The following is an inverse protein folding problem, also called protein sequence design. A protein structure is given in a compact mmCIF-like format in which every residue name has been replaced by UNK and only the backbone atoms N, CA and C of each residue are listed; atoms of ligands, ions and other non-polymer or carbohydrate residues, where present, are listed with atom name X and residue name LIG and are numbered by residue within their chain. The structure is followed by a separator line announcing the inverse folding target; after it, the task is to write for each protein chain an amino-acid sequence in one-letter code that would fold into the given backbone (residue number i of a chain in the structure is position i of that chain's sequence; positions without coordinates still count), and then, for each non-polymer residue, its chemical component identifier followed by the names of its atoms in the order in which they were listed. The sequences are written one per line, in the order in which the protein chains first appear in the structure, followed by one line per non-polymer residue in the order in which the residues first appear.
data_IF_246495449885
#
_entry.id   IF_246495449885
#
_cell.length_a   1.000
_cell.length_b   1.000
_cell.length_c   1.000
_cell.angle_alpha   90.00
_cell.angle_beta   90.00
_cell.angle_gamma   90.00
#
_symmetry.space_group_name_H-M   'P 1'
#
loop_
_entity.id
_entity.type
_entity.pdbx_description
1 polymer ?
#
# COMPACT_ATOMS: atom_id res chain seq x y z
N UNK A 1 64.41 57.10 120.12
CA UNK A 1 64.78 57.11 118.75
C UNK A 1 63.94 56.00 117.76
N UNK A 2 63.76 54.51 118.41
CA UNK A 2 63.43 53.43 117.77
C UNK A 2 61.99 53.55 117.90
N UNK A 3 61.15 54.12 118.30
CA UNK A 3 59.58 54.52 118.15
C UNK A 3 59.38 55.61 116.94
N UNK A 4 59.79 56.50 116.85
CA UNK A 4 59.86 57.10 115.94
C UNK A 4 60.06 56.41 114.62
N UNK A 5 61.41 55.43 114.53
CA UNK A 5 61.68 54.88 113.66
C UNK A 5 60.57 53.60 113.00
N UNK A 6 60.35 53.28 113.89
CA UNK A 6 58.61 52.41 114.06
C UNK A 6 57.44 53.23 113.29
N UNK A 7 57.27 53.82 113.32
CA UNK A 7 56.19 54.90 113.36
C UNK A 7 56.50 55.41 111.82
N UNK A 8 57.69 55.91 110.98
CA UNK A 8 58.32 55.89 110.24
C UNK A 8 57.97 54.57 108.76
N UNK A 9 58.49 53.69 109.36
CA UNK A 9 58.16 52.35 108.55
C UNK A 9 56.69 52.01 108.68
N UNK A 10 56.39 51.82 109.81
CA UNK A 10 54.47 51.83 109.71
C UNK A 10 54.00 52.80 108.34
N UNK A 11 54.33 54.18 108.36
CA UNK A 11 53.73 55.31 107.36
C UNK A 11 54.14 54.78 106.30
N UNK A 12 55.54 54.17 105.88
CA UNK A 12 56.10 53.69 104.72
C UNK A 12 55.66 53.10 104.07
N UNK A 13 55.37 51.70 104.66
CA UNK A 13 54.81 50.30 104.18
C UNK A 13 52.98 50.64 104.14
N UNK A 14 52.59 51.05 105.29
CA UNK A 14 50.94 50.66 105.43
C UNK A 14 50.31 51.77 104.20
N UNK A 15 50.79 52.64 103.88
CA UNK A 15 50.01 53.38 103.23
C UNK A 15 50.05 53.65 101.86
N UNK A 16 51.08 52.89 101.14
CA UNK A 16 51.00 52.38 99.97
C UNK A 16 50.46 51.26 99.87
N UNK A 17 50.48 50.14 100.55
CA UNK A 17 49.88 48.80 100.78
C UNK A 17 48.09 48.85 100.62
N UNK A 18 47.93 50.39 101.58
CA UNK A 18 45.93 50.36 101.31
C UNK A 18 46.31 51.16 100.41
N UNK A 19 46.70 51.87 99.56
CA UNK A 19 46.42 52.41 98.05
C UNK A 19 46.40 51.26 96.81
N UNK A 20 47.36 50.36 97.61
CA UNK A 20 47.34 49.10 96.07
C UNK A 20 46.25 48.19 96.52
N UNK A 21 45.76 47.50 97.76
CA UNK A 21 44.72 47.71 98.30
C UNK A 21 43.28 47.76 97.66
N UNK A 22 42.77 48.95 97.52
CA UNK A 22 42.11 49.84 97.03
C UNK A 22 41.82 49.90 95.37
N UNK A 23 43.17 50.09 95.14
CA UNK A 23 43.79 50.03 93.78
C UNK A 23 43.26 48.91 92.77
N UNK A 24 43.34 47.55 93.72
CA UNK A 24 42.83 46.25 93.49
C UNK A 24 41.70 46.36 93.49
N UNK A 25 40.72 46.55 94.75
CA UNK A 25 39.37 46.55 94.72
C UNK A 25 38.56 47.27 93.67
N UNK A 26 39.13 48.75 93.08
CA UNK A 26 39.18 48.91 92.10
C UNK A 26 39.05 48.51 90.95
N UNK A 27 39.88 47.82 90.27
CA UNK A 27 40.52 47.15 89.10
C UNK A 27 39.79 46.04 88.86
N UNK A 28 39.25 44.77 90.11
CA UNK A 28 38.53 43.80 90.26
C UNK A 28 37.32 44.12 90.05
N UNK A 29 36.47 45.37 90.49
CA UNK A 29 34.99 46.15 90.99
C UNK A 29 34.65 46.44 89.21
N UNK A 30 35.51 46.96 88.24
CA UNK A 30 35.85 47.63 87.38
C UNK A 30 36.03 46.67 86.12
N UNK A 31 36.50 45.34 86.64
CA UNK A 31 37.14 44.42 85.41
C UNK A 31 35.46 43.60 85.80
N UNK A 32 35.41 43.08 86.90
CA UNK A 32 34.00 42.23 86.97
C UNK A 32 32.43 42.89 85.93
N UNK A 33 32.72 43.97 86.48
CA UNK A 33 31.08 44.95 86.05
C UNK A 33 31.70 45.07 84.10
N UNK A 34 32.90 44.75 83.41
CA UNK A 34 32.81 44.48 81.95
C UNK A 34 32.40 43.23 81.58
N UNK A 35 33.40 42.63 82.53
CA UNK A 35 32.83 41.05 82.20
C UNK A 35 31.17 40.50 82.23
N UNK A 36 30.76 41.24 83.07
CA UNK A 36 28.66 40.91 83.17
C UNK A 36 28.84 41.67 81.85
N UNK A 37 28.41 42.66 81.50
CA UNK A 37 28.56 43.39 80.41
C UNK A 37 28.68 42.60 79.02
N UNK A 38 29.64 42.26 79.04
CA UNK A 38 30.02 41.44 77.92
C UNK A 38 29.09 40.25 77.78
N UNK A 39 29.13 39.36 79.00
CA UNK A 39 28.78 38.18 79.12
C UNK A 39 27.07 38.85 79.25
N UNK A 40 26.20 39.26 79.64
CA UNK A 40 25.10 39.73 79.15
C UNK A 40 24.43 40.42 77.66
N UNK A 41 25.64 40.86 77.23
CA UNK A 41 25.38 40.86 75.82
C UNK A 41 25.62 39.75 74.64
N UNK A 42 26.36 38.55 75.31
CA UNK A 42 26.77 37.41 74.54
C UNK A 42 25.45 36.78 74.69
N UNK A 43 24.72 36.69 75.80
CA UNK A 43 23.44 36.18 76.15
C UNK A 43 22.11 36.57 75.08
N UNK A 44 21.80 37.75 74.96
CA UNK A 44 21.44 38.43 74.31
C UNK A 44 21.28 37.90 72.51
N UNK A 45 22.66 38.03 72.43
CA UNK A 45 22.90 37.82 70.88
C UNK A 45 22.63 35.97 70.69
N UNK A 46 23.05 35.57 71.37
CA UNK A 46 22.25 33.90 72.07
C UNK A 46 21.26 33.29 71.59
N UNK A 47 20.28 34.44 72.17
CA UNK A 47 18.79 34.40 72.11
C UNK A 47 18.38 34.67 71.01
N UNK A 48 18.70 35.96 70.47
CA UNK A 48 18.72 36.19 69.10
C UNK A 48 18.72 35.26 68.02
N UNK A 49 20.06 34.26 67.91
CA UNK A 49 20.30 33.39 67.17
C UNK A 49 19.42 32.44 67.53
N UNK A 50 19.21 31.46 69.01
CA UNK A 50 17.92 31.10 69.24
C UNK A 50 16.93 31.03 68.46
N UNK A 51 16.35 32.06 68.22
CA UNK A 51 14.79 32.35 68.01
C UNK A 51 15.26 32.36 66.54
N UNK A 52 16.19 32.85 65.32
CA UNK A 52 16.58 32.64 64.30
C UNK A 52 16.31 30.91 64.10
N UNK A 53 17.08 30.49 64.21
CA UNK A 53 17.57 28.93 64.53
C UNK A 53 16.16 28.13 64.45
N UNK A 54 14.91 28.89 65.42
CA UNK A 54 13.65 28.50 65.65
C UNK A 54 12.43 28.41 64.22
N UNK A 55 12.69 29.51 63.77
CA UNK A 55 12.26 30.27 62.43
C UNK A 55 12.66 29.45 61.36
N UNK A 56 13.51 29.10 60.96
CA UNK A 56 14.51 28.34 59.87
C UNK A 56 13.84 27.27 60.09
N UNK A 57 14.09 26.36 61.28
CA UNK A 57 13.26 24.62 61.60
C UNK A 57 12.15 25.26 61.10
N UNK A 58 11.04 26.25 61.69
CA UNK A 58 10.01 25.95 61.25
C UNK A 58 9.55 26.22 59.76
N UNK A 59 10.05 27.26 58.98
CA UNK A 59 10.49 27.24 57.28
C UNK A 59 11.05 25.84 56.78
N UNK A 60 11.86 25.39 57.24
CA UNK A 60 12.70 24.04 56.67
C UNK A 60 11.47 22.59 57.10
N UNK A 61 10.42 22.50 58.03
CA UNK A 61 9.91 21.96 58.28
C UNK A 61 8.54 21.84 57.30
N UNK A 62 7.83 22.97 57.18
CA UNK A 62 7.20 23.42 56.42
C UNK A 62 7.62 22.79 54.56
N UNK A 63 8.36 23.05 54.56
CA UNK A 63 9.19 23.01 52.93
C UNK A 63 9.08 21.43 52.60
N UNK A 64 9.67 20.64 54.03
CA UNK A 64 9.53 19.17 53.43
C UNK A 64 8.05 18.93 53.82
N UNK A 65 7.26 19.31 54.62
CA UNK A 65 5.59 18.79 54.11
C UNK A 65 5.17 18.81 52.54
N UNK A 66 5.75 19.64 52.16
CA UNK A 66 5.01 19.59 50.80
C UNK A 66 5.88 18.86 49.82
N UNK A 67 7.59 18.68 50.33
CA UNK A 67 8.36 17.15 49.29
C UNK A 67 7.29 16.77 48.45
N UNK A 68 6.55 15.49 49.55
CA UNK A 68 6.11 14.47 49.46
C UNK A 68 4.74 14.74 48.29
N UNK A 69 4.30 15.84 48.43
CA UNK A 69 3.32 16.16 47.34
C UNK A 69 3.74 16.58 45.86
N UNK A 70 5.06 16.95 46.24
CA UNK A 70 5.40 17.47 44.69
C UNK A 70 5.42 15.89 44.18
N UNK A 71 6.81 15.28 44.86
CA UNK A 71 7.01 13.76 44.64
C UNK A 71 5.49 12.75 44.05
N UNK A 72 5.07 13.30 44.72
CA UNK A 72 3.53 12.12 43.78
C UNK A 72 3.08 12.71 42.74
N UNK A 73 2.70 14.23 42.84
CA UNK A 73 2.78 15.02 41.16
C UNK A 73 3.61 14.35 40.48
N UNK A 74 5.00 14.27 40.47
CA UNK A 74 5.92 13.93 39.82
C UNK A 74 5.72 12.34 39.27
N UNK A 75 5.56 11.44 39.95
CA UNK A 75 5.28 10.18 39.75
C UNK A 75 3.86 10.19 39.16
N UNK A 76 2.40 10.81 38.93
CA UNK A 76 1.38 11.08 38.07
C UNK A 76 2.21 11.33 36.68
N UNK A 77 2.51 12.47 36.78
CA UNK A 77 3.07 13.00 35.19
C UNK A 77 3.82 12.18 34.34
N UNK A 78 4.76 11.22 35.50
CA UNK A 78 6.10 9.98 34.82
C UNK A 78 4.87 8.82 34.22
N UNK A 79 4.19 8.58 34.89
CA UNK A 79 3.03 7.72 34.71
C UNK A 79 2.10 8.20 33.10
N UNK A 80 1.18 8.88 32.84
CA UNK A 80 1.14 9.95 31.97
C UNK A 80 2.31 9.91 30.88
N UNK A 81 3.16 10.17 30.69
CA UNK A 81 3.75 10.47 30.14
C UNK A 81 4.07 9.00 29.23
N UNK A 82 4.01 7.59 30.17
CA UNK A 82 4.40 6.58 29.69
C UNK A 82 3.34 6.13 28.93
N UNK A 83 1.62 6.26 29.54
CA UNK A 83 0.59 6.40 28.47
C UNK A 83 0.81 7.12 27.14
N UNK A 84 1.12 8.10 27.34
CA UNK A 84 1.37 8.52 26.49
C UNK A 84 1.78 8.13 24.97
N UNK A 85 3.52 7.66 25.79
CA UNK A 85 3.93 7.07 24.86
C UNK A 85 3.60 6.23 24.26
N UNK A 86 3.08 5.09 24.82
CA UNK A 86 2.92 3.87 24.23
C UNK A 86 1.60 4.08 23.42
N UNK A 87 0.04 5.26 23.68
CA UNK A 87 -0.33 5.43 22.58
C UNK A 87 0.35 5.99 21.58
N UNK A 88 1.22 6.83 21.41
CA UNK A 88 1.93 7.70 20.48
C UNK A 88 2.42 6.57 19.51
N UNK A 89 3.13 5.47 20.18
CA UNK A 89 3.49 4.10 19.48
C UNK A 89 2.64 3.59 18.61
N UNK A 90 1.36 3.20 19.25
CA UNK A 90 0.15 2.68 18.82
C UNK A 90 -0.25 3.56 17.53
N UNK A 91 -0.55 4.39 17.87
CA UNK A 91 -0.87 5.38 16.68
C UNK A 91 0.16 5.88 15.82
N UNK A 92 1.34 5.98 15.70
CA UNK A 92 2.56 5.92 14.64
C UNK A 92 2.29 4.33 13.88
N UNK A 93 2.38 3.61 14.23
CA UNK A 93 2.02 2.11 13.61
C UNK A 93 0.64 2.18 12.65
N UNK A 94 0.04 2.66 13.30
CA UNK A 94 -1.43 2.63 12.53
C UNK A 94 -1.55 3.41 11.47
N UNK A 95 -0.72 4.57 11.77
CA UNK A 95 -0.62 5.81 10.82
C UNK A 95 0.08 5.24 9.25
N UNK A 96 1.52 4.21 9.53
CA UNK A 96 2.09 3.45 8.61
C UNK A 96 1.05 2.78 7.91
N UNK A 97 0.28 1.88 8.51
CA UNK A 97 -0.54 0.43 7.77
C UNK A 97 -1.52 1.42 6.76
N UNK A 98 -1.78 2.85 7.30
CA UNK A 98 -3.11 3.34 7.12
C UNK A 98 -2.52 4.13 5.46
N UNK A 99 -1.33 4.90 6.01
CA UNK A 99 -0.70 5.45 4.49
C UNK A 99 -0.28 4.18 3.17
N UNK A 100 -0.09 2.73 3.68
CA UNK A 100 0.08 2.03 2.85
C UNK A 100 -1.29 1.70 2.07
N UNK A 101 -2.00 1.67 2.92
CA UNK A 101 -3.23 1.57 2.53
C UNK A 101 -3.97 2.27 1.17
N UNK A 102 -3.67 3.25 1.62
CA UNK A 102 -4.08 4.66 1.07
C UNK A 102 -2.92 5.10 -0.73
N UNK A 103 -2.23 4.27 -0.03
CA UNK A 103 -1.34 4.20 -1.09
C UNK A 103 -1.46 3.21 -2.64
N UNK A 104 -2.14 1.86 -2.34
CA UNK A 104 -2.40 0.85 -2.62
C UNK A 104 -4.19 1.65 -3.60
N UNK A 105 -4.53 1.60 -2.86
CA UNK A 105 -5.78 2.51 -3.51
C UNK A 105 -5.91 3.39 -4.33
N UNK A 106 -4.95 4.57 -3.62
CA UNK A 106 -4.31 5.42 -5.06
C UNK A 106 -3.94 5.00 -6.35
N UNK A 107 -3.05 3.94 -6.45
CA UNK A 107 -2.72 3.05 -7.38
C UNK A 107 -3.81 2.50 -8.59
N UNK A 108 -4.97 1.78 -7.64
CA UNK A 108 -5.90 1.06 -7.97
C UNK A 108 -6.80 2.31 -8.86
N UNK A 109 -6.93 3.42 -8.06
CA UNK A 109 -8.17 4.34 -8.51
C UNK A 109 -6.78 4.88 -10.05
N UNK A 110 -6.01 5.00 -10.11
CA UNK A 110 -4.94 5.69 -10.95
C UNK A 110 -5.25 4.60 -12.01
N UNK A 111 -5.05 3.39 -12.23
CA UNK A 111 -5.21 1.66 -13.34
C UNK A 111 -6.31 2.05 -13.94
N UNK A 112 -7.68 1.83 -12.54
CA UNK A 112 -9.10 2.59 -13.45
C UNK A 112 -9.59 3.19 -14.27
N UNK A 113 -8.74 4.19 -13.68
CA UNK A 113 -8.66 5.73 -14.60
C UNK A 113 -8.09 5.86 -16.00
N UNK A 114 -7.15 4.83 -16.07
CA UNK A 114 -6.58 4.34 -16.97
C UNK A 114 -7.13 3.85 -18.15
N UNK A 115 -7.64 2.42 -17.47
CA UNK A 115 -8.47 1.68 -18.61
C UNK A 115 -10.41 2.60 -18.58
N UNK A 116 -10.52 3.36 -17.60
CA UNK A 116 -12.19 4.24 -18.15
C UNK A 116 -11.38 5.05 -19.63
N UNK A 117 -9.94 5.57 -19.23
CA UNK A 117 -9.71 6.36 -20.53
C UNK A 117 -9.63 5.85 -21.64
N UNK A 118 -9.03 4.51 -22.01
CA UNK A 118 -9.08 4.02 -22.75
C UNK A 118 -10.27 3.00 -23.38
N UNK A 119 -10.88 3.07 -22.81
CA UNK A 119 -12.99 2.62 -22.90
C UNK A 119 -13.44 4.01 -23.44
N UNK A 120 -13.16 4.87 -23.04
CA UNK A 120 -14.00 6.67 -23.89
C UNK A 120 -13.03 6.58 -25.38
N UNK A 121 -12.06 6.49 -25.15
CA UNK A 121 -11.55 6.57 -26.49
C UNK A 121 -12.00 5.12 -27.34
N UNK A 122 -12.14 4.37 -26.95
CA UNK A 122 -12.77 3.17 -27.96
C UNK A 122 -14.00 3.39 -28.37
N UNK A 123 -15.32 3.89 -27.07
CA UNK A 123 -16.00 4.15 -27.12
C UNK A 123 -16.61 5.70 -28.08
N UNK A 124 -16.05 6.18 -28.19
CA UNK A 124 -15.53 7.69 -28.65
C UNK A 124 -15.66 6.97 -30.49
N UNK A 125 -15.01 6.54 -30.63
CA UNK A 125 -14.37 5.68 -31.74
C UNK A 125 -15.64 4.50 -32.39
N UNK A 126 -16.16 4.02 -32.48
CA UNK A 126 -17.35 3.12 -31.92
C UNK A 126 -18.67 4.02 -31.99
N UNK A 127 -18.83 4.93 -32.06
CA UNK A 127 -19.86 5.68 -31.75
C UNK A 127 -19.73 6.71 -33.34
N UNK A 128 -18.12 7.09 -33.38
CA UNK A 128 -18.22 7.41 -34.79
C UNK A 128 -18.45 6.39 -36.15
N UNK A 129 -17.96 5.77 -35.66
CA UNK A 129 -18.49 4.07 -36.75
C UNK A 129 -20.13 4.09 -36.96
N UNK A 130 -20.70 4.17 -36.04
CA UNK A 130 -22.23 4.35 -35.61
C UNK A 130 -22.94 4.99 -36.54
N UNK A 131 -22.05 6.11 -36.49
CA UNK A 131 -23.04 7.26 -36.87
C UNK A 131 -22.85 7.23 -38.11
N UNK A 132 -21.67 6.71 -38.95
CA UNK A 132 -21.17 7.09 -40.49
C UNK A 132 -22.38 5.55 -41.22
N UNK A 133 -22.46 4.28 -40.46
CA UNK A 133 -23.52 3.62 -40.60
C UNK A 133 -24.82 3.89 -40.67
N UNK A 134 -25.25 4.90 -39.76
CA UNK A 134 -26.65 5.21 -39.80
C UNK A 134 -26.64 6.00 -40.81
N UNK A 135 -26.05 7.30 -41.37
CA UNK A 135 -26.08 7.98 -42.51
C UNK A 135 -25.60 7.22 -43.86
N UNK A 136 -24.97 6.03 -44.17
CA UNK A 136 -25.34 4.99 -44.93
C UNK A 136 -26.51 4.57 -45.72
N UNK A 137 -26.81 3.84 -44.32
CA UNK A 137 -28.42 3.59 -43.99
C UNK A 137 -29.29 4.60 -44.71
N UNK A 138 -29.59 5.84 -44.20
CA UNK A 138 -30.37 6.82 -44.78
C UNK A 138 -30.08 7.11 -46.43
N UNK A 139 -28.74 7.21 -46.76
CA UNK A 139 -28.50 7.11 -48.24
C UNK A 139 -28.84 6.08 -48.87
N UNK A 140 -28.79 5.42 -48.49
CA UNK A 140 -29.35 3.97 -48.97
C UNK A 140 -30.72 3.99 -49.02
N UNK A 141 -30.90 4.10 -48.19
CA UNK A 141 -32.96 3.96 -48.28
C UNK A 141 -33.32 5.29 -49.14
N UNK A 142 -32.76 6.39 -49.30
CA UNK A 142 -32.92 7.21 -50.53
C UNK A 142 -32.85 6.87 -51.62
N UNK A 143 -31.36 6.09 -52.23
CA UNK A 143 -30.98 5.12 -53.19
C UNK A 143 -32.56 4.64 -53.84
N UNK A 144 -32.51 3.66 -52.58
CA UNK A 144 -33.92 2.86 -53.06
C UNK A 144 -35.36 3.11 -53.46
N UNK A 145 -35.71 4.44 -53.18
CA UNK A 145 -36.38 5.37 -53.53
C UNK A 145 -36.32 5.58 -54.98
N UNK A 146 -35.19 6.13 -56.00
CA UNK A 146 -34.74 6.18 -57.25
C UNK A 146 -34.43 5.23 -57.72
N UNK A 147 -35.17 4.82 -59.11
CA UNK A 147 -34.83 4.12 -59.59
C UNK A 147 -33.49 4.05 -60.82
N UNK A 148 -32.70 3.78 -60.48
CA UNK A 148 -31.67 4.13 -61.27
C UNK A 148 -31.20 2.72 -62.61
N UNK A 149 -31.01 3.15 -63.27
CA UNK A 149 -31.41 2.19 -64.89
C UNK A 149 -30.32 1.36 -65.38
N UNK A 150 -30.15 0.08 -65.67
CA UNK A 150 -30.15 -0.64 -66.61
C UNK A 150 -28.37 -1.06 -67.00
N UNK A 151 -27.55 -1.02 -65.92
CA UNK A 151 -26.45 -2.19 -66.27
C UNK A 151 -26.31 -3.29 -64.90
N UNK A 152 -26.60 -3.12 -64.05
CA UNK A 152 -26.45 -3.90 -62.96
C UNK A 152 -27.34 -5.15 -63.65
N UNK A 153 -28.59 -5.47 -63.53
CA UNK A 153 -29.57 -6.16 -64.11
C UNK A 153 -29.38 -6.94 -65.43
N UNK A 154 -28.32 -6.42 -66.38
CA UNK A 154 -27.56 -7.27 -67.73
C UNK A 154 -26.61 -8.17 -67.13
N UNK A 155 -25.66 -7.51 -65.90
CA UNK A 155 -24.85 -8.37 -65.60
C UNK A 155 -24.92 -9.39 -65.23
N UNK A 156 -26.56 -9.20 -63.92
CA UNK A 156 -27.14 -10.47 -63.13
C UNK A 156 -27.69 -11.32 -64.75
N UNK A 157 -28.33 -10.88 -65.19
CA UNK A 157 -28.48 -12.18 -66.13
C UNK A 157 -27.78 -12.80 -67.10
N UNK A 158 -26.50 -12.42 -67.73
CA UNK A 158 -25.17 -12.78 -68.53
C UNK A 158 -24.60 -13.82 -67.35
N UNK A 159 -24.55 -13.93 -65.76
CA UNK A 159 -24.11 -14.49 -65.05
C UNK A 159 -24.85 -15.84 -64.85
N UNK A 160 -26.41 -16.01 -64.95
CA UNK A 160 -27.38 -16.38 -64.66
C UNK A 160 -27.25 -17.42 -65.74
N UNK A 161 -27.47 -16.71 -66.52
CA UNK A 161 -27.42 -17.64 -68.48
C UNK A 161 -26.13 -18.45 -68.11
N UNK A 162 -24.72 -18.11 -68.02
CA UNK A 162 -23.75 -18.89 -67.93
C UNK A 162 -23.55 -20.02 -66.59
N UNK A 163 -23.92 -19.61 -65.18
CA UNK A 163 -24.20 -20.59 -64.60
C UNK A 163 -25.00 -21.94 -64.87
N UNK A 164 -26.28 -21.53 -65.32
CA UNK A 164 -27.39 -22.65 -65.98
C UNK A 164 -26.81 -23.35 -66.80
N UNK A 165 -25.93 -22.90 -68.16
CA UNK A 165 -24.93 -23.64 -68.90
C UNK A 165 -24.08 -24.59 -68.83
N UNK A 166 -23.60 -24.24 -67.89
CA UNK A 166 -22.29 -24.68 -67.17
C UNK A 166 -22.79 -25.88 -66.36
N UNK A 167 -24.17 -25.59 -65.64
CA UNK A 167 -24.88 -26.31 -64.70
C UNK A 167 -25.66 -27.61 -65.30
N UNK A 168 -25.96 -27.03 -66.71
CA UNK A 168 -26.90 -28.36 -67.31
C UNK A 168 -25.76 -29.14 -68.46
N UNK A 169 -24.54 -28.18 -69.09
CA UNK A 169 -23.02 -29.36 -69.62
C UNK A 169 -23.06 -30.31 -68.07
N UNK A 170 -22.88 -30.33 -66.76
CA UNK A 170 -22.23 -30.96 -66.01
C UNK A 170 -23.20 -32.15 -65.75
N UNK A 171 -24.52 -31.82 -65.67
CA UNK A 171 -25.42 -32.80 -65.44
C UNK A 171 -25.71 -34.05 -66.66
N UNK A 172 -25.09 -33.43 -68.28
CA UNK A 172 -24.95 -33.91 -69.15
C UNK A 172 -23.67 -34.94 -69.49
N UNK A 173 -22.76 -34.91 -68.42
CA UNK A 173 -21.59 -35.46 -68.26
C UNK A 173 -21.73 -36.48 -67.27
N UNK A 174 -22.22 -36.35 -65.98
CA UNK A 174 -22.51 -37.14 -64.92
C UNK A 174 -23.66 -38.23 -65.61
N UNK A 175 -24.61 -37.80 -66.41
CA UNK A 175 -25.76 -38.89 -67.31
C UNK A 175 -24.99 -39.77 -68.01
N UNK A 176 -23.50 -39.61 -68.98
CA UNK A 176 -23.12 -40.17 -69.46
C UNK A 176 -22.28 -41.02 -68.69
N UNK A 177 -21.28 -40.52 -67.60
CA UNK A 177 -20.38 -41.33 -67.07
C UNK A 177 -21.21 -42.56 -66.01
N UNK A 178 -22.48 -41.96 -65.58
CA UNK A 178 -23.11 -43.07 -64.98
C UNK A 178 -23.53 -44.05 -65.58
N UNK A 179 -23.61 -43.48 -67.33
CA UNK A 179 -24.40 -44.63 -68.10
C UNK A 179 -23.30 -45.84 -68.56
N UNK A 180 -22.03 -45.13 -68.32
CA UNK A 180 -20.99 -45.81 -68.46
C UNK A 180 -20.26 -47.04 -67.42
N UNK A 181 -20.19 -46.42 -66.05
CA UNK A 181 -20.11 -46.94 -64.97
C UNK A 181 -21.17 -48.42 -65.17
N UNK A 182 -22.52 -47.98 -65.29
CA UNK A 182 -23.16 -49.02 -65.42
C UNK A 182 -23.00 -50.19 -66.44
N UNK A 183 -22.64 -50.16 -67.64
CA UNK A 183 -22.32 -50.96 -68.77
C UNK A 183 -20.57 -51.34 -68.13
N UNK A 184 -19.73 -50.93 -67.72
CA UNK A 184 -19.02 -51.50 -66.81
C UNK A 184 -19.28 -52.52 -65.82
N UNK A 185 -19.52 -52.36 -65.01
CA UNK A 185 -20.55 -52.75 -63.88
C UNK A 185 -20.66 -54.58 -64.50
N UNK A 186 -21.93 -54.09 -65.79
CA UNK A 186 -22.29 -55.46 -66.52
C UNK A 186 -21.15 -56.19 -67.17
N UNK A 187 -19.85 -55.45 -67.78
CA UNK A 187 -18.99 -56.51 -68.10
C UNK A 187 -18.51 -56.81 -66.93
N UNK A 188 -18.07 -56.33 -65.82
CA UNK A 188 -16.97 -56.78 -64.55
C UNK A 188 -17.75 -57.95 -64.15
N UNK A 189 -19.05 -57.67 -63.61
CA UNK A 189 -19.84 -59.44 -63.35
C UNK A 189 -19.70 -60.39 -63.98
N UNK A 190 -20.01 -60.30 -65.13
CA UNK A 190 -20.03 -61.41 -66.64
C UNK A 190 -18.89 -61.78 -66.74
N UNK A 191 -17.38 -60.74 -66.62
CA UNK A 191 -16.34 -61.43 -66.39
C UNK A 191 -15.61 -62.23 -65.26
N UNK A 192 -16.16 -61.68 -64.09
CA UNK A 192 -15.52 -62.27 -62.87
C UNK A 192 -16.73 -63.87 -62.74
N UNK A 193 -18.08 -63.85 -63.37
CA UNK A 193 -18.97 -64.86 -63.01
C UNK A 193 -18.36 -65.98 -63.90
N UNK A 194 -17.25 -65.79 -65.38
CA UNK A 194 -16.82 -66.43 -66.00
C UNK A 194 -15.80 -67.31 -65.37
N UNK A 195 -15.06 -66.62 -64.70
CA UNK A 195 -13.42 -67.37 -64.07
C UNK A 195 -14.02 -68.17 -62.57
N UNK A 196 -13.16 -69.02 -62.53
CA UNK A 196 -13.54 -69.89 -61.67
C UNK A 196 -13.02 -69.35 -59.96
N UNK A 197 -12.08 -68.43 -60.56
CA UNK A 197 -11.79 -67.85 -58.68
C UNK A 197 -12.40 -66.83 -58.06
N UNK A 198 -13.11 -65.96 -59.44
CA UNK A 198 -13.35 -64.22 -59.41
C UNK A 198 -14.94 -64.43 -58.99
N UNK A 199 -15.65 -66.31 -59.82
CA UNK A 199 -17.36 -66.35 -59.11
C UNK A 199 -17.44 -65.98 -57.88
N UNK A 200 -17.12 -66.41 -56.94
CA UNK A 200 -17.44 -65.89 -55.53
C UNK A 200 -17.50 -64.96 -55.18
N UNK A 201 -16.43 -64.11 -55.80
CA UNK A 201 -16.62 -62.74 -55.44
C UNK A 201 -17.17 -61.57 -56.01
N UNK A 202 -18.67 -62.29 -57.31
CA UNK A 202 -19.41 -61.80 -58.10
C UNK A 202 -20.37 -60.88 -57.69
N UNK A 203 -20.27 -60.38 -55.85
CA UNK A 203 -21.19 -59.83 -55.53
C UNK A 203 -21.19 -58.09 -56.25
N UNK A 204 -22.89 -57.57 -56.22
CA UNK A 204 -22.90 -56.46 -56.57
C UNK A 204 -21.89 -54.93 -56.05
N UNK A 205 -21.81 -55.62 -54.89
CA UNK A 205 -20.95 -54.28 -53.99
C UNK A 205 -19.80 -54.15 -54.88
N UNK A 206 -18.66 -55.54 -54.70
CA UNK A 206 -17.29 -55.77 -55.15
C UNK A 206 -17.18 -55.21 -56.55
N UNK A 207 -18.33 -55.74 -57.10
CA UNK A 207 -18.37 -55.41 -59.21
C UNK A 207 -18.68 -53.73 -58.83
N UNK A 208 -19.21 -53.30 -57.83
CA UNK A 208 -19.92 -51.30 -57.99
C UNK A 208 -18.31 -51.02 -57.57
N UNK A 209 -17.74 -51.32 -57.14
CA UNK A 209 -16.08 -50.80 -56.51
C UNK A 209 -15.35 -50.93 -57.54
N UNK A 210 -15.22 -52.16 -58.24
CA UNK A 210 -14.38 -52.49 -59.25
C UNK A 210 -14.44 -51.24 -60.62
N UNK A 211 -15.67 -51.53 -60.81
CA UNK A 211 -16.06 -50.38 -61.27
C UNK A 211 -15.77 -48.93 -61.10
N UNK A 212 -15.75 -48.38 -60.19
CA UNK A 212 -15.54 -47.52 -59.72
C UNK A 212 -14.46 -47.25 -59.25
N UNK A 213 -13.12 -48.10 -59.33
CA UNK A 213 -11.60 -48.09 -59.43
C UNK A 213 -10.92 -48.21 -60.56
N UNK A 214 -11.71 -48.22 -61.59
CA UNK A 214 -11.47 -48.39 -63.12
C UNK A 214 -11.23 -47.29 -63.79
N UNK A 215 -12.69 -46.56 -63.52
CA UNK A 215 -12.72 -45.17 -63.71
C UNK A 215 -12.28 -44.17 -62.88
N UNK A 216 -11.83 -44.29 -61.58
CA UNK A 216 -11.23 -43.31 -60.90
C UNK A 216 -9.54 -43.29 -60.71
N UNK A 217 -9.34 -44.26 -61.30
CA UNK A 217 -7.77 -44.84 -60.77
C UNK A 217 -6.90 -44.15 -62.06
N UNK A 218 -7.13 -44.31 -62.94
CA UNK A 218 -6.81 -43.09 -64.38
C UNK A 218 -6.90 -41.60 -64.21
N UNK A 219 -7.60 -41.15 -63.39
CA UNK A 219 -7.93 -39.71 -63.13
C UNK A 219 -7.54 -39.35 -62.21
N UNK A 220 -6.92 -40.54 -61.13
CA UNK A 220 -6.21 -39.99 -60.08
C UNK A 220 -4.70 -40.45 -60.62
N UNK A 221 -4.42 -41.04 -61.20
CA UNK A 221 -2.99 -41.95 -61.67
C UNK A 221 -2.09 -40.15 -62.38
N UNK A 222 -3.03 -39.46 -63.07
CA UNK A 222 -3.10 -38.65 -64.39
C UNK A 222 -2.56 -37.26 -63.31
N UNK A 223 -3.63 -36.78 -62.29
CA UNK A 223 -3.34 -36.03 -61.63
C UNK A 223 -2.29 -35.65 -60.73
N UNK A 224 -1.66 -37.09 -60.26
CA UNK A 224 -0.70 -37.55 -59.78
C UNK A 224 0.85 -36.94 -60.45
N UNK A 225 0.23 -37.62 -61.52
CA UNK A 225 2.04 -37.67 -62.92
C UNK A 225 1.76 -36.01 -63.02
N UNK A 226 0.91 -35.22 -63.16
CA UNK A 226 1.01 -33.68 -63.65
C UNK A 226 1.01 -32.72 -62.65
N UNK A 227 0.83 -33.32 -61.47
CA UNK A 227 1.22 -32.54 -60.08
C UNK A 227 3.01 -32.86 -59.70
N UNK A 228 3.84 -33.83 -59.84
CA UNK A 228 4.89 -33.87 -59.93
C UNK A 228 5.94 -33.35 -60.92
#
# INVERSE_FOLDING_TARGET
MIMHLAVLFLAIIVSPLFVFSSQIEQIEEAVLEETTQKVKERERLIQDAESQILDFHSASSSFESGVPLVQERISELEEEIKLLWAALRTANFELHVLEDKARDAERQVKATAFEVKQMTEVVTEQWIQVQHLEQMKEFNNRRNRVPSRCTLLKLMSDIRWEVKNALSQLRSLWAAVTKYHHQLQGFIKHEMERNQITSALANSEVVFFMASALIAFPVFGAWILLSA
#
